data_IF_541253514731
#
_entry.id   IF_541253514731
#
_cell.length_a   1.000
_cell.length_b   1.000
_cell.length_c   1.000
_cell.angle_alpha   90.00
_cell.angle_beta   90.00
_cell.angle_gamma   90.00
#
_symmetry.space_group_name_H-M   'P 1'
#
loop_
_entity.id
_entity.type
_entity.pdbx_description
1 polymer ?
#
# COMPACT_ATOMS: atom_id res chain seq x y z
N UNK A 1 -8.45 35.49 -21.08
CA UNK A 1 -6.83 35.28 -21.43
C UNK A 1 -6.52 34.33 -20.58
N UNK A 2 -6.06 33.15 -21.39
CA UNK A 2 -5.83 31.99 -21.10
C UNK A 2 -4.77 32.19 -19.91
N UNK A 3 -5.01 32.06 -18.22
CA UNK A 3 -4.13 31.92 -17.14
C UNK A 3 -3.46 31.39 -16.69
N UNK A 4 -2.98 30.18 -17.96
CA UNK A 4 -1.32 29.27 -17.78
C UNK A 4 -0.38 29.67 -18.29
N UNK A 5 0.77 29.39 -18.40
CA UNK A 5 1.62 30.07 -19.48
C UNK A 5 2.28 28.35 -19.76
N UNK A 6 2.61 28.56 -20.72
CA UNK A 6 3.13 26.68 -21.47
C UNK A 6 4.27 26.57 -20.14
N UNK A 7 4.78 26.88 -19.46
CA UNK A 7 5.42 26.15 -19.01
C UNK A 7 5.18 26.10 -17.48
N UNK A 8 3.80 26.46 -16.92
CA UNK A 8 3.19 25.77 -15.69
C UNK A 8 1.94 24.74 -16.86
N UNK A 9 2.37 24.19 -17.65
CA UNK A 9 1.47 22.91 -18.13
C UNK A 9 2.80 21.39 -18.01
N UNK A 10 4.03 22.18 -18.31
CA UNK A 10 5.42 21.66 -18.62
C UNK A 10 5.55 20.87 -16.80
N UNK A 11 5.63 21.54 -15.94
CA UNK A 11 5.85 20.95 -14.53
C UNK A 11 4.41 20.46 -14.25
N UNK A 12 4.14 18.99 -13.82
CA UNK A 12 3.23 18.32 -13.14
C UNK A 12 3.02 19.32 -11.81
N UNK A 13 1.59 19.21 -11.33
CA UNK A 13 1.04 20.03 -9.97
C UNK A 13 1.69 19.03 -8.79
N UNK A 14 2.13 20.03 -8.16
CA UNK A 14 2.94 19.26 -7.00
C UNK A 14 2.31 18.09 -5.89
N UNK A 15 0.89 18.27 -6.69
CA UNK A 15 0.06 17.32 -5.75
C UNK A 15 -1.04 17.00 -6.94
N UNK A 16 -1.96 15.33 -7.51
CA UNK A 16 -2.52 14.92 -8.29
C UNK A 16 -2.62 13.88 -8.12
N UNK A 17 -4.35 13.31 -8.80
CA UNK A 17 -4.93 12.41 -8.45
C UNK A 17 -4.73 11.64 -9.89
N UNK A 18 -3.44 11.91 -10.78
CA UNK A 18 -3.43 11.07 -11.68
C UNK A 18 -2.75 10.00 -11.53
N UNK A 19 -3.10 8.94 -12.63
CA UNK A 19 -2.16 8.01 -12.33
C UNK A 19 -1.41 7.70 -13.77
N UNK A 20 -0.46 6.78 -13.65
CA UNK A 20 0.85 6.54 -15.18
C UNK A 20 0.99 4.95 -14.56
N UNK A 21 0.98 4.18 -15.88
CA UNK A 21 0.91 2.87 -15.98
C UNK A 21 2.33 2.74 -16.48
N UNK A 22 3.58 2.60 -16.70
CA UNK A 22 4.45 2.00 -17.45
C UNK A 22 4.88 0.30 -17.14
N UNK A 23 5.45 0.22 -18.19
CA UNK A 23 6.01 -1.47 -18.65
C UNK A 23 7.34 -1.10 -18.56
N UNK A 24 8.19 -2.17 -17.96
CA UNK A 24 9.40 -2.56 -17.97
C UNK A 24 10.05 -2.97 -19.49
N UNK A 25 10.52 -1.87 -20.21
CA UNK A 25 11.22 -2.32 -21.75
C UNK A 25 12.19 -3.63 -21.75
N UNK A 26 12.91 -3.94 -20.38
CA UNK A 26 13.21 -5.17 -20.29
C UNK A 26 12.62 -6.40 -20.62
N UNK A 27 11.18 -6.57 -20.67
CA UNK A 27 10.62 -7.93 -20.19
C UNK A 27 11.36 -9.19 -20.66
N UNK A 28 11.31 -10.27 -19.43
CA UNK A 28 11.54 -11.35 -19.75
C UNK A 28 10.07 -12.39 -20.41
N UNK A 29 10.38 -13.35 -20.95
CA UNK A 29 9.28 -14.75 -21.37
C UNK A 29 9.44 -15.07 -19.96
N UNK A 30 8.31 -15.29 -19.25
CA UNK A 30 7.90 -16.18 -18.62
C UNK A 30 8.83 -17.75 -18.49
N UNK A 31 9.46 -18.08 -17.10
CA UNK A 31 10.01 -19.80 -17.17
C UNK A 31 9.46 -20.64 -16.07
N UNK A 32 8.78 -21.98 -16.30
CA UNK A 32 8.15 -23.13 -15.03
C UNK A 32 9.65 -24.10 -15.92
N UNK A 33 9.73 -24.32 -14.33
CA UNK A 33 10.29 -25.38 -14.15
C UNK A 33 9.89 -26.52 -13.18
N UNK A 34 9.49 -27.70 -13.87
CA UNK A 34 8.49 -28.67 -12.74
C UNK A 34 9.26 -29.72 -12.98
N UNK A 35 8.92 -30.45 -11.68
CA UNK A 35 9.58 -31.79 -11.14
C UNK A 35 8.81 -32.52 -10.70
N UNK A 36 8.26 -33.80 -11.28
CA UNK A 36 7.27 -34.63 -10.24
C UNK A 36 8.19 -36.31 -10.52
N UNK A 37 8.29 -36.55 -9.09
CA UNK A 37 8.65 -38.25 -8.35
C UNK A 37 7.32 -38.54 -8.12
N UNK A 38 7.51 -40.00 -8.48
CA UNK A 38 6.40 -40.92 -8.28
C UNK A 38 6.94 -42.08 -7.78
N UNK A 39 6.24 -42.70 -6.60
CA UNK A 39 6.68 -43.99 -6.23
C UNK A 39 4.93 -44.89 -6.34
N UNK A 40 5.54 -45.86 -7.03
CA UNK A 40 4.17 -46.79 -6.52
C UNK A 40 4.95 -48.44 -5.77
N UNK A 41 4.31 -48.57 -4.99
CA UNK A 41 4.94 -50.01 -4.64
C UNK A 41 3.63 -50.86 -4.06
N UNK A 42 3.50 -51.83 -4.28
CA UNK A 42 2.64 -53.50 -4.06
C UNK A 42 3.22 -54.07 -2.32
N UNK A 43 2.31 -53.49 -1.58
CA UNK A 43 2.72 -53.39 -0.26
C UNK A 43 2.70 -54.82 0.39
N UNK A 44 1.23 -55.07 0.52
CA UNK A 44 0.50 -56.49 1.11
C UNK A 44 -0.29 -56.80 -0.18
N UNK A 45 -0.20 -58.35 -0.24
CA UNK A 45 -1.71 -58.90 -1.57
C UNK A 45 -2.25 -58.32 -1.56
N UNK A 46 -2.62 -57.70 -2.78
CA UNK A 46 -3.88 -56.69 -2.97
C UNK A 46 -3.89 -55.25 -2.61
N UNK A 47 -3.16 -54.55 -2.29
CA UNK A 47 -2.24 -53.37 -1.46
C UNK A 47 -1.57 -52.76 -2.15
N UNK A 48 -1.52 -51.38 -2.81
CA UNK A 48 -1.06 -50.59 -3.55
C UNK A 48 -0.95 -49.18 -3.18
N UNK A 49 0.23 -48.79 -2.86
CA UNK A 49 0.10 -47.11 -1.94
C UNK A 49 1.66 -46.72 -3.47
N UNK A 50 0.51 -45.46 -3.50
CA UNK A 50 1.10 -44.31 -4.69
C UNK A 50 1.09 -43.39 -3.70
N UNK A 51 2.49 -42.42 -4.03
CA UNK A 51 3.26 -41.47 -3.40
C UNK A 51 3.56 -40.73 -4.99
N UNK A 52 3.04 -39.38 -4.55
CA UNK A 52 3.29 -38.19 -5.89
C UNK A 52 3.44 -37.13 -5.61
N UNK A 53 4.52 -36.72 -5.74
CA UNK A 53 5.68 -35.18 -5.57
C UNK A 53 5.23 -34.78 -6.73
N UNK A 54 4.84 -33.31 -6.68
CA UNK A 54 4.82 -32.35 -8.06
C UNK A 54 5.42 -31.04 -7.00
N UNK A 55 6.50 -30.81 -7.71
CA UNK A 55 6.93 -29.25 -7.52
C UNK A 55 7.42 -28.38 -8.87
N UNK A 56 6.80 -26.92 -8.94
CA UNK A 56 6.49 -25.73 -9.98
C UNK A 56 7.31 -25.06 -9.05
N UNK A 57 8.30 -24.29 -10.25
CA UNK A 57 8.93 -23.30 -9.68
C UNK A 57 9.05 -22.32 -11.25
N UNK A 58 7.98 -20.81 -10.99
CA UNK A 58 7.94 -20.48 -11.83
C UNK A 58 8.43 -18.95 -11.74
N UNK A 59 9.54 -18.39 -12.40
CA UNK A 59 10.37 -17.44 -12.67
C UNK A 59 9.93 -15.94 -13.95
N UNK A 60 10.43 -15.05 -13.72
CA UNK A 60 10.27 -13.73 -14.97
C UNK A 60 8.50 -13.90 -15.29
N UNK A 61 7.54 -14.17 -14.02
CA UNK A 61 6.39 -13.87 -14.15
C UNK A 61 5.87 -12.32 -14.54
N UNK A 62 5.05 -12.15 -15.10
CA UNK A 62 4.59 -11.12 -15.81
C UNK A 62 3.75 -10.41 -14.03
N UNK A 63 4.27 -9.58 -13.47
CA UNK A 63 3.91 -8.62 -11.93
C UNK A 63 3.49 -7.13 -12.81
N UNK A 64 2.58 -6.55 -11.74
CA UNK A 64 2.49 -5.61 -11.55
C UNK A 64 2.12 -4.83 -10.37
N UNK A 65 2.92 -4.07 -9.80
CA UNK A 65 3.35 -2.91 -8.34
C UNK A 65 2.94 -1.45 -8.74
N UNK A 66 2.50 -0.97 -7.54
CA UNK A 66 2.11 0.45 -7.59
C UNK A 66 3.42 1.03 -6.89
N UNK A 67 4.24 1.27 -7.66
CA UNK A 67 5.37 2.30 -7.15
C UNK A 67 5.30 3.35 -6.26
N UNK A 68 3.98 4.06 -5.91
CA UNK A 68 3.05 5.39 -5.35
C UNK A 68 2.72 4.48 -4.75
N UNK A 69 3.02 3.15 -3.56
CA UNK A 69 2.35 2.59 -2.93
C UNK A 69 2.34 3.77 -1.33
N UNK A 70 1.18 3.80 -0.81
CA UNK A 70 1.32 4.42 0.76
C UNK A 70 1.68 3.78 1.70
N UNK A 71 3.03 4.89 2.19
CA UNK A 71 3.73 4.35 3.16
C UNK A 71 2.88 4.26 4.57
N UNK A 72 2.06 3.68 4.86
CA UNK A 72 1.28 3.63 6.52
C UNK A 72 2.44 3.35 7.84
N UNK A 73 3.59 2.79 7.44
CA UNK A 73 4.42 3.00 8.14
C UNK A 73 5.23 3.93 9.04
N UNK A 74 4.90 5.28 7.90
CA UNK A 74 5.63 6.72 7.81
C UNK A 74 5.85 7.32 9.72
N UNK A 75 6.49 7.74 10.11
CA UNK A 75 6.41 8.43 10.75
C UNK A 75 7.41 10.16 10.62
N UNK A 76 7.20 11.15 11.72
CA UNK A 76 7.18 12.27 11.34
C UNK A 76 8.32 12.37 12.52
N UNK A 77 9.43 13.32 11.76
CA UNK A 77 10.53 13.22 13.49
C UNK A 77 10.32 14.39 14.63
N UNK A 78 10.68 13.82 15.86
CA UNK A 78 10.19 14.70 17.08
C UNK A 78 8.73 13.74 17.69
N UNK A 79 8.20 12.38 16.60
CA UNK A 79 6.80 11.55 17.86
C UNK A 79 7.16 10.63 16.98
N UNK A 80 6.96 9.58 18.41
CA UNK A 80 7.99 8.19 18.37
C UNK A 80 6.76 7.42 17.98
N UNK A 81 5.34 7.51 17.88
CA UNK A 81 3.96 6.91 16.91
C UNK A 81 4.27 6.86 15.50
N UNK A 82 4.36 4.93 14.86
CA UNK A 82 3.97 5.54 13.49
C UNK A 82 2.22 5.66 12.53
N UNK A 83 2.07 5.91 11.53
CA UNK A 83 0.54 6.30 11.08
C UNK A 83 -0.10 5.20 11.71
N UNK A 84 0.50 3.78 11.43
CA UNK A 84 -0.70 2.88 11.59
C UNK A 84 -0.47 2.66 13.02
N UNK A 85 0.49 3.01 13.81
CA UNK A 85 0.01 2.28 15.24
C UNK A 85 -0.76 4.01 15.62
N UNK A 86 -0.90 4.91 15.60
CA UNK A 86 -1.70 6.13 15.45
C UNK A 86 -3.16 5.91 15.11
N UNK A 87 -3.44 5.30 13.89
CA UNK A 87 -4.46 4.83 13.35
C UNK A 87 -5.56 3.69 14.26
N UNK A 88 -4.54 2.82 14.77
CA UNK A 88 -5.45 1.58 15.27
C UNK A 88 -5.58 1.99 16.66
N UNK A 89 -4.64 2.97 17.33
CA UNK A 89 -5.10 3.52 18.53
C UNK A 89 -6.14 4.25 19.05
N UNK A 90 -6.51 5.30 17.64
CA UNK A 90 -8.06 6.07 17.19
C UNK A 90 -8.68 5.59 17.35
N UNK A 91 -8.97 4.13 16.00
CA UNK A 91 -9.84 3.04 16.13
C UNK A 91 -10.32 2.34 17.53
N UNK A 92 -9.35 2.07 18.44
CA UNK A 92 -9.88 1.75 19.90
C UNK A 92 -10.26 2.39 20.69
N UNK A 93 -9.78 3.47 20.63
CA UNK A 93 -10.55 4.59 21.58
C UNK A 93 -10.76 5.62 20.96
N UNK A 94 -12.35 6.70 21.24
CA UNK A 94 -12.40 7.49 20.82
C UNK A 94 -11.77 8.58 21.43
N UNK A 95 -11.42 8.59 22.65
CA UNK A 95 -10.82 9.64 23.49
C UNK A 95 -9.42 9.90 23.48
N UNK A 96 -8.69 8.74 22.40
CA UNK A 96 -7.21 8.48 22.43
C UNK A 96 -7.00 9.74 21.59
N UNK A 97 -6.08 10.93 21.99
CA UNK A 97 -5.58 11.71 20.99
C UNK A 97 -4.11 11.53 20.38
N UNK A 98 -3.52 10.94 19.22
CA UNK A 98 -2.32 10.88 18.57
C UNK A 98 -1.59 12.17 18.24
N UNK A 99 -0.38 12.02 18.98
CA UNK A 99 0.99 13.14 18.93
C UNK A 99 0.78 13.20 17.22
N UNK A 100 1.06 12.20 16.42
CA UNK A 100 1.71 12.30 15.05
C UNK A 100 -0.09 12.81 14.37
N UNK A 101 -1.33 12.60 15.12
CA UNK A 101 -1.92 12.97 13.56
C UNK A 101 -2.13 14.33 13.99
N UNK A 102 -2.06 15.13 15.35
CA UNK A 102 -2.15 16.54 15.91
C UNK A 102 -1.37 17.06 14.93
N UNK A 103 0.26 16.45 14.72
CA UNK A 103 1.10 17.25 13.94
C UNK A 103 0.97 17.13 12.72
N UNK A 104 0.58 16.14 12.18
CA UNK A 104 0.16 16.17 10.60
C UNK A 104 -0.33 17.24 10.29
N UNK A 105 -1.70 17.52 11.02
CA UNK A 105 -3.04 18.39 10.79
C UNK A 105 -3.21 19.73 11.30
N UNK A 106 -2.19 19.96 11.91
CA UNK A 106 -1.59 21.39 13.05
C UNK A 106 -0.32 21.97 13.35
N UNK A 107 0.53 20.98 12.98
CA UNK A 107 1.94 21.20 12.96
C UNK A 107 2.42 21.17 14.29
N UNK A 108 1.50 20.51 15.19
CA UNK A 108 1.80 20.83 16.50
C UNK A 108 1.04 18.98 17.47
N UNK A 109 2.11 18.26 17.75
CA UNK A 109 1.49 17.33 18.60
C UNK A 109 0.87 17.67 19.85
N UNK A 110 0.83 18.62 20.56
CA UNK A 110 -0.39 19.02 21.70
C UNK A 110 -1.64 19.47 21.41
N UNK A 111 -1.88 19.87 20.04
CA UNK A 111 -3.28 20.20 19.69
C UNK A 111 -4.08 19.57 19.28
N UNK A 112 -4.78 18.88 20.02
CA UNK A 112 -5.73 17.65 20.33
C UNK A 112 -6.62 17.76 18.91
N UNK A 113 -7.01 19.35 18.04
CA UNK A 113 -7.55 19.55 17.29
C UNK A 113 -7.58 18.71 15.94
N UNK A 114 -6.58 18.19 15.41
CA UNK A 114 -5.67 17.29 14.53
C UNK A 114 -6.50 15.93 14.77
N UNK A 115 -6.47 15.57 15.83
CA UNK A 115 -6.85 14.18 15.52
C UNK A 115 -8.28 14.00 15.58
N UNK A 116 -9.32 14.66 16.03
CA UNK A 116 -10.52 15.66 16.07
C UNK A 116 -10.81 15.52 14.59
N UNK A 117 -10.12 16.38 13.85
CA UNK A 117 -10.55 16.34 12.97
C UNK A 117 -10.40 15.23 11.49
N UNK A 118 -9.30 14.69 12.13
CA UNK A 118 -8.84 13.20 11.25
C UNK A 118 -10.00 12.15 11.71
N UNK A 119 -10.64 11.92 12.99
CA UNK A 119 -11.94 11.57 13.21
C UNK A 119 -13.17 11.96 12.35
N UNK A 120 -13.27 12.72 11.94
CA UNK A 120 -14.00 13.69 11.03
C UNK A 120 -13.96 12.78 9.77
N UNK A 121 -12.94 13.34 9.63
CA UNK A 121 -12.83 13.34 7.90
C UNK A 121 -12.76 11.26 7.89
N UNK A 122 -12.36 10.83 8.60
CA UNK A 122 -11.45 9.10 8.21
C UNK A 122 -12.64 8.62 8.56
N UNK A 123 -13.86 8.68 9.11
CA UNK A 123 -15.01 8.18 9.65
C UNK A 123 -14.94 6.50 9.41
N UNK A 124 -15.20 6.84 7.92
CA UNK A 124 -15.92 5.56 6.94
C UNK A 124 -14.30 4.69 6.59
N UNK A 125 -12.84 4.98 6.38
CA UNK A 125 -11.48 4.48 6.65
C UNK A 125 -11.26 3.85 8.29
N UNK A 126 -11.73 5.03 9.39
CA UNK A 126 -11.99 4.08 10.54
C UNK A 126 -12.58 2.96 10.90
N UNK A 127 -14.04 3.09 10.53
CA UNK A 127 -15.35 1.57 10.49
C UNK A 127 -14.27 0.62 10.16
N UNK A 128 -14.33 1.07 8.73
CA UNK A 128 -14.02 -0.31 7.87
C UNK A 128 -12.41 -0.89 7.90
N UNK A 129 -11.31 -0.19 8.88
CA UNK A 129 -9.98 -0.59 8.88
C UNK A 129 -9.42 0.11 7.69
N UNK A 130 -9.54 0.35 6.97
CA UNK A 130 -9.09 0.91 6.05
C UNK A 130 -7.94 1.94 6.44
N UNK A 131 -6.35 1.61 6.54
CA UNK A 131 -5.33 2.71 7.13
C UNK A 131 -4.86 3.28 5.59
N UNK A 132 -4.54 2.38 5.10
CA UNK A 132 -3.71 2.81 3.48
C UNK A 132 -4.83 4.03 2.92
N UNK A 133 -6.54 3.69 3.12
CA UNK A 133 -7.11 4.65 2.40
C UNK A 133 -6.91 6.36 3.17
N UNK A 134 -6.77 5.83 4.57
CA UNK A 134 -6.94 7.10 5.35
C UNK A 134 -5.76 7.65 5.09
N UNK A 135 -4.69 7.37 5.29
CA UNK A 135 -3.16 7.91 4.51
C UNK A 135 -3.16 8.68 3.36
N UNK A 136 -4.33 7.80 2.47
CA UNK A 136 -4.08 8.71 1.07
C UNK A 136 -5.44 10.05 1.21
N UNK A 137 -5.73 9.97 1.79
CA UNK A 137 -6.65 10.94 1.79
C UNK A 137 -5.93 12.00 2.96
N UNK A 138 -4.91 11.60 3.66
CA UNK A 138 -4.39 12.61 4.62
C UNK A 138 -3.38 13.15 3.43
N UNK A 139 -2.52 12.38 2.70
CA UNK A 139 -1.94 13.15 1.82
C UNK A 139 -2.48 13.66 0.69
N UNK A 140 -3.01 13.70 0.83
CA UNK A 140 -3.92 14.98 -0.60
C UNK A 140 -4.54 16.00 0.17
N UNK A 141 -5.05 16.19 0.95
CA UNK A 141 -5.34 17.06 1.98
C UNK A 141 -5.13 18.63 1.74
N UNK A 142 -6.01 19.33 1.08
CA UNK A 142 -5.54 20.58 1.22
C UNK A 142 -5.95 21.68 2.59
N UNK A 143 -5.45 22.82 2.76
CA UNK A 143 -5.55 23.77 3.27
C UNK A 143 -6.91 24.32 3.14
N UNK A 144 -8.11 23.98 3.72
CA UNK A 144 -9.68 24.33 3.50
C UNK A 144 -9.87 26.01 3.97
N UNK A 145 -8.97 26.73 5.06
CA UNK A 145 -8.83 27.75 5.52
C UNK A 145 -7.37 28.82 5.94
N UNK A 146 -7.30 29.80 5.24
CA UNK A 146 -5.99 30.54 5.51
C UNK A 146 -5.67 30.82 6.86
N UNK A 147 -4.89 30.11 8.01
CA UNK A 147 -4.44 30.11 9.15
C UNK A 147 -3.45 30.75 9.40
N UNK A 148 -3.56 32.43 9.40
CA UNK A 148 -2.30 33.26 9.92
C UNK A 148 -2.11 33.32 10.89
N UNK A 149 -2.82 32.52 12.24
CA UNK A 149 -2.44 32.75 13.69
C UNK A 149 -1.43 31.40 14.05
N UNK A 150 -1.64 30.81 13.36
CA UNK A 150 -1.15 29.35 13.97
C UNK A 150 0.21 28.70 12.79
N UNK A 151 0.22 29.55 11.51
CA UNK A 151 1.18 29.71 10.39
C UNK A 151 1.48 28.65 9.93
N UNK A 152 0.54 27.37 9.63
CA UNK A 152 -0.09 26.35 9.15
C UNK A 152 -0.35 26.03 7.78
N UNK A 153 -0.97 27.19 7.76
CA UNK A 153 -1.42 27.05 6.27
C UNK A 153 -2.02 28.80 5.87
N UNK A 154 -0.71 29.13 4.77
CA UNK A 154 -1.06 30.36 4.42
C UNK A 154 -1.43 30.87 3.34
N UNK A 155 -2.24 30.33 2.89
CA UNK A 155 -3.60 30.25 2.08
C UNK A 155 -4.09 28.83 1.86
N UNK A 156 -5.53 29.03 1.15
CA UNK A 156 -6.27 28.01 0.54
C UNK A 156 -5.81 27.25 -0.48
N UNK A 157 -5.95 25.79 -0.55
CA UNK A 157 -5.74 25.38 -1.60
C UNK A 157 -4.13 24.60 -1.78
N UNK A 158 -3.41 24.97 -0.42
CA UNK A 158 -2.21 24.28 -0.68
C UNK A 158 -2.05 23.31 -0.07
N UNK A 159 -0.98 21.95 0.44
CA UNK A 159 -1.04 20.77 0.71
C UNK A 159 -1.06 21.04 2.04
N UNK A 160 -1.85 20.12 2.73
CA UNK A 160 -1.65 20.24 4.42
C UNK A 160 -0.01 19.72 4.94
N UNK A 161 0.28 18.29 4.57
CA UNK A 161 1.36 18.37 4.72
C UNK A 161 2.95 18.99 4.78
N UNK A 162 2.71 19.55 3.56
CA UNK A 162 3.81 20.84 3.10
C UNK A 162 3.83 21.85 3.81
N UNK A 163 2.66 22.05 4.54
CA UNK A 163 2.75 23.25 5.27
C UNK A 163 2.86 23.15 6.76
N UNK A 164 2.62 21.68 7.54
CA UNK A 164 2.91 21.38 8.65
C UNK A 164 3.57 20.85 9.01
N UNK A 165 4.36 20.40 8.42
CA UNK A 165 5.36 18.97 8.10
C UNK A 165 6.78 19.50 7.36
N UNK A 166 6.74 20.25 6.72
CA UNK A 166 7.83 20.24 5.66
C UNK A 166 7.80 19.49 4.67
N UNK A 167 7.07 17.93 4.69
CA UNK A 167 7.41 16.94 3.98
C UNK A 167 6.06 16.17 3.13
N UNK A 168 5.53 16.77 1.70
CA UNK A 168 4.98 16.60 1.14
C UNK A 168 4.96 15.15 0.74
N UNK A 169 5.88 14.49 1.04
CA UNK A 169 6.51 13.06 0.50
C UNK A 169 6.37 12.25 1.44
N UNK A 170 5.85 12.41 2.69
CA UNK A 170 5.55 11.60 4.11
C UNK A 170 5.08 9.90 3.81
N UNK A 171 3.70 10.18 3.34
CA UNK A 171 2.61 9.09 2.66
C UNK A 171 3.17 8.16 1.41
N UNK A 172 3.37 9.14 0.28
CA UNK A 172 3.53 9.34 -1.11
C UNK A 172 5.35 9.09 -1.83
N UNK A 173 5.84 8.59 -2.30
CA UNK A 173 6.89 9.36 -3.27
C UNK A 173 6.90 10.38 -4.21
N UNK A 174 5.65 9.98 -5.05
CA UNK A 174 5.09 10.73 -5.76
C UNK A 174 3.82 11.46 -5.45
N UNK A 175 3.28 12.25 -4.81
CA UNK A 175 2.41 12.52 -4.41
C UNK A 175 1.39 13.41 -6.27
N UNK A 176 2.54 13.64 -6.93
CA UNK A 176 1.40 13.92 -8.06
C UNK A 176 0.85 13.21 -8.90
N UNK A 177 1.05 11.89 -8.39
CA UNK A 177 0.14 10.33 -9.26
C UNK A 177 -0.38 9.90 -8.21
N UNK A 178 -1.25 10.76 -7.11
CA UNK A 178 -1.51 9.96 -6.06
C UNK A 178 -2.51 8.78 -6.56
N UNK A 179 -3.28 8.71 -7.92
CA UNK A 179 -4.05 7.47 -8.82
C UNK A 179 -3.17 6.62 -8.87
N UNK A 180 -1.92 6.11 -8.74
CA UNK A 180 -0.58 5.37 -8.38
C UNK A 180 -0.09 5.84 -9.55
N UNK A 181 1.16 4.66 -9.53
CA UNK A 181 2.18 4.70 -10.67
C UNK A 181 2.39 2.93 -10.52
N UNK A 182 1.51 2.35 -11.72
CA UNK A 182 1.97 1.00 -11.74
C UNK A 182 3.03 0.56 -12.91
N UNK A 183 3.88 -0.15 -12.15
CA UNK A 183 5.05 -0.72 -13.03
C UNK A 183 4.81 -2.16 -13.39
N UNK A 184 4.32 -2.76 -14.95
CA UNK A 184 4.18 -4.01 -14.88
C UNK A 184 5.52 -4.49 -15.57
N UNK A 185 6.24 -5.24 -14.43
CA UNK A 185 7.69 -5.80 -15.24
C UNK A 185 7.82 -7.50 -14.74
N UNK A 186 8.83 -8.06 -15.15
CA UNK A 186 9.17 -9.94 -14.87
C UNK A 186 9.63 -10.50 -13.91
N UNK A 187 9.74 -9.43 -12.43
CA UNK A 187 10.36 -9.97 -11.69
C UNK A 187 9.44 -10.71 -10.84
N UNK A 188 8.04 -11.15 -10.92
CA UNK A 188 7.15 -11.69 -10.17
C UNK A 188 8.05 -13.36 -10.20
N UNK A 189 7.79 -14.08 -9.03
CA UNK A 189 8.23 -15.29 -9.08
C UNK A 189 6.94 -16.46 -8.05
N UNK A 190 6.98 -17.76 -8.57
CA UNK A 190 6.36 -18.70 -7.90
C UNK A 190 6.62 -19.82 -7.38
N UNK A 191 6.66 -20.61 -6.27
CA UNK A 191 6.72 -21.94 -5.68
C UNK A 191 5.53 -22.44 -5.70
N UNK A 192 4.77 -23.58 -6.18
CA UNK A 192 4.04 -24.88 -5.65
C UNK A 192 4.86 -26.22 -5.44
N UNK A 193 4.46 -26.69 -4.25
CA UNK A 193 5.03 -28.01 -3.94
C UNK A 193 3.81 -28.75 -3.50
N UNK A 194 3.19 -29.77 -4.44
CA UNK A 194 2.07 -30.76 -4.13
C UNK A 194 2.67 -32.04 -3.50
N UNK A 195 1.99 -32.69 -2.67
CA UNK A 195 2.44 -34.53 -2.52
C UNK A 195 0.98 -34.62 -1.94
N UNK A 196 0.86 -36.23 -2.80
CA UNK A 196 -0.40 -36.45 -3.35
C UNK A 196 -0.19 -38.39 -2.75
N UNK A 197 -1.04 -38.81 -2.02
CA UNK A 197 -0.79 -40.24 -1.32
C UNK A 197 -2.15 -40.88 -1.94
N UNK A 198 -2.44 -41.81 -2.49
CA UNK A 198 -3.29 -42.90 -3.14
C UNK A 198 -3.09 -44.04 -2.28
N UNK A 199 -4.00 -44.83 -1.91
CA UNK A 199 -4.26 -45.84 -1.03
C UNK A 199 -5.45 -46.94 -1.96
N UNK A 200 -5.01 -48.10 -2.82
CA UNK A 200 -5.58 -48.86 -4.10
C UNK A 200 -5.56 -50.28 -3.07
N UNK A 201 -6.58 -50.57 -2.52
CA UNK A 201 -7.34 -51.91 -2.54
C UNK A 201 -7.75 -52.55 -2.89
N UNK A 202 -7.32 -54.01 -4.10
CA UNK A 202 -8.32 -54.87 -5.01
C UNK A 202 -8.87 -56.07 -3.87
N UNK A 203 -10.35 -55.35 -3.93
CA UNK A 203 -11.60 -56.47 -3.37
C UNK A 203 -12.01 -57.57 -4.27
N UNK A 204 -11.93 -58.83 -3.86
CA UNK A 204 -12.33 -59.57 -4.48
C UNK A 204 -13.51 -59.85 -4.58
N UNK A 205 -14.27 -60.43 -5.84
CA UNK A 205 -16.04 -60.76 -5.92
C UNK A 205 -16.30 -61.89 -5.56
#
# INVERSE_FOLDING_TARGET
MPTSTPTALRTPAVFGTGSISVIDPDLQFPQVHEWMASFEREVWKKNVIEINYIGKHAVHLLGGYNVNQVNIFATVPGVSESFIDAFNAIKASTSYNSPLINTLFTGSATNNAGTATFRSLSSASIANGSVATAAVNVSQRLCQSADVTAHFCSATGLQLLSQTIANPFLFQHYPQFSGGINVFDTSDYSHYKAVEFIFKRRIPR
#
